data_IF_017923663291
#
_entry.id   IF_017923663291
#
_cell.length_a   1.000
_cell.length_b   1.000
_cell.length_c   1.000
_cell.angle_alpha   90.00
_cell.angle_beta   90.00
_cell.angle_gamma   90.00
#
_symmetry.space_group_name_H-M   'P 1'
#
loop_
_entity.id
_entity.type
_entity.pdbx_description
1 polymer ?
#
# COMPACT_ATOMS: atom_id res chain seq x y z
N UNK A 1 8.81 17.34 -9.38
CA UNK A 1 8.50 16.05 -10.48
C UNK A 1 8.05 14.85 -9.94
N UNK A 2 7.34 14.54 -11.03
CA UNK A 2 6.94 13.49 -10.54
C UNK A 2 7.96 12.01 -10.75
N UNK A 3 8.05 11.41 -10.04
CA UNK A 3 9.46 9.74 -10.52
C UNK A 3 8.02 9.27 -11.53
N UNK A 4 9.65 9.11 -12.59
CA UNK A 4 9.28 7.88 -14.15
C UNK A 4 9.36 6.92 -13.47
N UNK A 5 8.45 5.62 -13.45
CA UNK A 5 8.04 4.45 -13.44
C UNK A 5 9.03 3.39 -13.42
N UNK A 6 9.74 3.36 -14.30
CA UNK A 6 10.74 2.26 -15.00
C UNK A 6 11.96 2.72 -13.99
N UNK A 7 12.15 3.56 -14.06
CA UNK A 7 13.91 4.44 -13.49
C UNK A 7 13.31 4.40 -11.47
N UNK A 8 12.42 5.10 -11.45
CA UNK A 8 11.86 4.93 -9.74
C UNK A 8 11.32 3.82 -9.28
N UNK A 9 10.70 3.18 -9.80
CA UNK A 9 9.66 1.95 -9.05
C UNK A 9 8.40 2.36 -8.57
N UNK A 10 8.45 3.40 -8.81
CA UNK A 10 7.20 4.50 -8.14
C UNK A 10 6.23 5.48 -9.37
N UNK A 11 5.42 5.53 -9.21
CA UNK A 11 4.16 6.29 -10.19
C UNK A 11 3.17 6.83 -9.47
N UNK A 12 2.92 8.18 -9.71
CA UNK A 12 2.09 8.90 -8.78
C UNK A 12 0.71 8.97 -9.88
N UNK A 13 -0.09 8.65 -10.13
CA UNK A 13 -1.54 9.28 -10.47
C UNK A 13 -2.24 9.97 -10.44
N UNK A 14 -1.79 11.05 -11.07
CA UNK A 14 -2.77 12.15 -10.80
C UNK A 14 -4.19 12.08 -11.57
N UNK A 15 -4.99 12.38 -10.88
CA UNK A 15 -6.60 12.62 -11.69
C UNK A 15 -7.00 10.98 -11.49
N UNK A 16 -6.53 9.86 -10.96
CA UNK A 16 -6.63 8.67 -11.29
C UNK A 16 -7.91 8.31 -10.42
N UNK A 17 -8.11 8.95 -9.59
CA UNK A 17 -9.80 8.69 -8.63
C UNK A 17 -10.29 10.01 -8.60
N UNK A 18 -11.56 9.59 -8.51
CA UNK A 18 -12.44 10.77 -8.62
C UNK A 18 -12.86 10.74 -6.86
N UNK A 19 -13.07 12.05 -6.52
CA UNK A 19 -13.30 12.07 -4.94
C UNK A 19 -14.86 11.16 -4.42
N UNK A 20 -15.94 11.36 -5.00
CA UNK A 20 -17.30 10.93 -5.48
C UNK A 20 -16.68 9.15 -4.75
N UNK A 21 -15.77 8.78 -5.68
CA UNK A 21 -15.61 7.10 -5.27
C UNK A 21 -14.55 6.81 -4.27
N UNK A 22 -13.43 8.11 -3.53
CA UNK A 22 -12.73 8.23 -3.03
C UNK A 22 -13.84 8.16 -1.15
N UNK A 23 -14.59 8.93 -1.18
CA UNK A 23 -15.13 9.18 -0.16
C UNK A 23 -16.53 7.98 -0.10
N UNK A 24 -17.04 7.12 -0.95
CA UNK A 24 -17.93 6.58 -0.84
C UNK A 24 -16.72 5.25 -0.24
N UNK A 25 -15.51 5.25 -0.77
CA UNK A 25 -14.50 3.64 -0.38
C UNK A 25 -14.30 3.90 1.31
N UNK A 26 -14.46 5.72 1.56
CA UNK A 26 -13.80 5.56 3.12
C UNK A 26 -15.10 5.22 3.81
N UNK A 27 -16.44 5.42 3.57
CA UNK A 27 -17.52 5.18 4.18
C UNK A 27 -17.95 3.55 4.23
N UNK A 28 -17.36 2.84 3.40
CA UNK A 28 -17.53 1.90 3.04
C UNK A 28 -16.32 1.15 3.83
N UNK A 29 -15.06 1.51 4.24
CA UNK A 29 -13.71 1.10 5.24
C UNK A 29 -14.19 1.10 6.66
N UNK A 30 -15.35 2.69 7.01
CA UNK A 30 -15.84 2.70 8.41
C UNK A 30 -16.90 1.57 8.57
N UNK A 31 -17.49 1.02 7.62
CA UNK A 31 -18.83 0.04 7.66
C UNK A 31 -17.74 -1.19 7.99
N UNK A 32 -17.07 -1.73 7.28
CA UNK A 32 -15.97 -2.76 7.26
C UNK A 32 -15.50 -2.74 9.01
N UNK A 33 -14.76 -1.65 9.35
CA UNK A 33 -14.70 -1.87 10.74
C UNK A 33 -15.48 -1.74 11.57
N UNK A 34 -16.95 -1.33 11.64
CA UNK A 34 -17.52 -1.53 12.27
C UNK A 34 -18.51 -3.05 11.99
N UNK A 35 -18.18 -3.77 11.21
CA UNK A 35 -18.65 -5.04 10.77
C UNK A 35 -19.93 -5.12 10.08
N UNK A 36 -20.10 -4.16 9.16
CA UNK A 36 -21.19 -3.63 8.26
C UNK A 36 -20.40 -4.24 7.06
N UNK A 37 -20.83 -5.40 6.46
CA UNK A 37 -20.53 -5.80 5.41
C UNK A 37 -21.79 -5.37 4.55
N UNK A 38 -21.41 -4.32 3.23
CA UNK A 38 -23.06 -4.13 2.11
C UNK A 38 -23.22 -5.63 1.36
N UNK A 39 -22.40 -6.49 1.26
CA UNK A 39 -22.14 -7.36 0.43
C UNK A 39 -22.77 -8.99 0.74
N UNK A 40 -22.67 -8.88 1.99
CA UNK A 40 -23.31 -10.17 3.22
C UNK A 40 -22.08 -10.93 3.26
N UNK A 41 -21.27 -10.43 2.93
CA UNK A 41 -19.85 -11.43 2.62
C UNK A 41 -18.61 -10.86 3.94
N UNK A 42 -17.95 -11.14 4.84
CA UNK A 42 -17.21 -10.27 5.59
C UNK A 42 -15.54 -10.69 4.70
N UNK A 43 -14.46 -9.85 5.43
CA UNK A 43 -13.42 -9.43 4.87
C UNK A 43 -12.56 -11.28 5.65
N UNK A 44 -11.87 -11.83 4.88
CA UNK A 44 -10.84 -12.80 5.44
C UNK A 44 -10.78 -13.23 6.07
N UNK A 45 -9.67 -11.85 7.11
CA UNK A 45 -9.40 -11.63 8.32
C UNK A 45 -9.40 -10.33 8.36
N UNK A 46 -8.69 -10.01 9.70
CA UNK A 46 -8.62 -8.77 10.34
C UNK A 46 -7.68 -9.05 11.64
N UNK A 47 -6.89 -8.12 11.89
CA UNK A 47 -5.30 -8.17 12.92
C UNK A 47 -5.49 -6.88 13.78
N UNK A 48 -5.88 -6.91 14.98
CA UNK A 48 -5.98 -5.63 15.83
C UNK A 48 -6.97 -4.78 16.04
N UNK A 49 -8.36 -5.34 15.00
CA UNK A 49 -9.49 -4.08 14.59
C UNK A 49 -10.13 -3.92 16.05
N UNK A 50 -10.44 -2.82 15.83
CA UNK A 50 -10.90 -1.90 17.42
C UNK A 50 -9.79 -1.45 18.20
N UNK A 51 -8.35 -2.03 18.21
CA UNK A 51 -7.23 -2.00 19.16
C UNK A 51 -6.66 -0.64 18.35
N UNK A 52 -6.84 0.43 19.07
CA UNK A 52 -6.21 1.41 19.04
C UNK A 52 -4.75 2.18 19.63
N UNK A 53 -4.29 0.93 20.12
CA UNK A 53 -2.53 0.93 20.30
C UNK A 53 -1.93 0.40 19.25
N UNK A 54 -2.71 -0.19 18.26
CA UNK A 54 -2.11 -1.08 17.29
C UNK A 54 -2.17 -0.89 16.03
N UNK A 55 -1.07 -1.17 15.04
CA UNK A 55 -1.21 -1.19 13.88
C UNK A 55 -2.79 -2.13 13.20
N UNK A 56 -3.87 -1.94 12.75
CA UNK A 56 -5.15 -2.76 12.37
C UNK A 56 -5.03 -2.52 10.92
N UNK A 57 -5.36 -3.82 10.22
CA UNK A 57 -5.65 -4.39 9.37
C UNK A 57 -6.80 -5.26 8.79
N UNK A 58 -7.15 -5.05 7.50
CA UNK A 58 -8.69 -6.03 7.25
C UNK A 58 -7.88 -6.31 5.59
N UNK A 59 -8.72 -8.17 5.67
CA UNK A 59 -7.91 -8.59 4.65
C UNK A 59 -9.01 -8.63 3.41
N UNK A 60 -9.29 -8.74 2.43
CA UNK A 60 -9.91 -8.39 1.15
C UNK A 60 -11.16 -7.72 1.17
N UNK A 61 -10.85 -6.55 1.90
CA UNK A 61 -11.70 -5.81 1.65
C UNK A 61 -12.92 -5.16 0.76
N UNK A 62 -12.43 -5.70 -0.47
CA UNK A 62 -12.94 -6.19 -1.76
C UNK A 62 -14.66 -6.50 -2.10
N UNK A 63 -14.08 -7.49 -1.08
CA UNK A 63 -15.34 -8.65 -0.98
C UNK A 63 -16.29 -8.03 0.12
N UNK A 64 -15.86 -7.55 0.52
CA UNK A 64 -17.05 -7.07 1.94
C UNK A 64 -17.65 -5.88 1.99
N UNK A 65 -16.96 -5.01 0.80
CA UNK A 65 -17.87 -3.49 0.89
C UNK A 65 -17.90 -3.55 -1.00
N UNK A 66 -19.16 -2.77 -1.83
CA UNK A 66 -19.12 -2.99 -2.72
C UNK A 66 -18.98 -1.48 -3.07
N UNK A 67 -18.47 -0.32 -2.09
CA UNK A 67 -18.37 0.72 -2.43
C UNK A 67 -17.13 1.02 -2.88
N UNK A 68 -15.95 0.36 -1.90
CA UNK A 68 -14.76 -0.29 -2.16
C UNK A 68 -14.22 -1.06 -3.56
N UNK A 69 -15.23 -2.01 -3.74
CA UNK A 69 -15.08 -2.55 -4.97
C UNK A 69 -15.06 -1.56 -6.42
N UNK A 70 -16.58 -0.86 -6.33
CA UNK A 70 -16.65 0.54 -7.07
C UNK A 70 -15.41 1.19 -7.31
N UNK A 71 -14.57 1.61 -6.69
CA UNK A 71 -13.18 2.01 -6.54
C UNK A 71 -12.16 1.50 -7.31
N UNK A 72 -12.44 0.31 -6.84
CA UNK A 72 -11.34 -0.09 -7.97
C UNK A 72 -11.72 -0.77 -9.39
N UNK A 73 -12.78 -1.06 -9.45
CA UNK A 73 -13.05 -1.25 -11.35
C UNK A 73 -13.61 -0.33 -11.52
N UNK A 74 -14.22 0.77 -11.55
CA UNK A 74 -14.89 2.11 -12.03
C UNK A 74 -13.90 3.66 -11.85
N UNK A 75 -12.72 2.97 -11.39
CA UNK A 75 -11.88 4.48 -11.25
C UNK A 75 -10.25 4.26 -12.55
N UNK A 76 -9.33 5.00 -12.80
CA UNK A 76 -8.39 4.86 -14.38
C UNK A 76 -7.31 3.75 -13.44
N UNK A 77 -7.33 3.21 -12.33
CA UNK A 77 -6.50 2.48 -11.50
C UNK A 77 -5.86 1.71 -12.23
N UNK A 78 -7.15 0.94 -12.60
CA UNK A 78 -6.61 -0.64 -13.96
C UNK A 78 -6.11 -0.05 -14.89
N UNK A 79 -6.50 1.11 -15.99
CA UNK A 79 -5.54 1.79 -17.18
C UNK A 79 -4.55 2.02 -16.78
N UNK A 80 -4.18 2.66 -15.52
CA UNK A 80 -2.81 3.15 -15.13
C UNK A 80 -1.80 2.04 -14.87
N UNK A 81 -2.64 1.29 -14.02
CA UNK A 81 -1.62 -0.48 -13.77
C UNK A 81 -1.03 -0.80 -16.01
N UNK A 82 -2.49 -1.01 -16.41
CA UNK A 82 -2.57 -1.46 -17.87
C UNK A 82 -1.38 -1.07 -18.52
N UNK A 83 -1.21 0.33 -18.53
CA UNK A 83 -0.23 1.15 -19.16
C UNK A 83 1.04 1.15 -18.87
N UNK A 84 1.43 1.28 -17.15
CA UNK A 84 2.60 0.80 -16.55
C UNK A 84 3.26 -0.80 -17.31
N UNK A 85 2.29 -1.29 -17.73
CA UNK A 85 2.91 -2.53 -17.49
C UNK A 85 2.97 -3.54 -18.86
N UNK A 86 2.14 -2.41 -19.95
CA UNK A 86 1.92 -2.92 -21.10
C UNK A 86 1.00 -4.06 -21.00
N UNK A 87 -0.04 -4.37 -20.27
CA UNK A 87 -0.61 -5.66 -20.12
C UNK A 87 -1.87 -5.08 -20.75
N UNK A 88 -2.66 -6.18 -21.15
CA UNK A 88 -4.43 -6.11 -21.89
C UNK A 88 -5.24 -6.29 -21.12
N UNK A 89 -4.93 -7.01 -19.43
CA UNK A 89 -5.84 -7.46 -18.81
C UNK A 89 -5.59 -7.21 -17.17
N UNK A 90 -5.95 -6.45 -16.28
CA UNK A 90 -5.51 -6.02 -14.48
C UNK A 90 -6.20 -7.03 -13.92
N UNK A 91 -5.62 -7.77 -13.12
CA UNK A 91 -6.76 -9.02 -12.23
C UNK A 91 -6.37 -7.91 -10.64
N UNK A 92 -7.31 -7.63 -10.29
CA UNK A 92 -7.00 -7.96 -8.35
C UNK A 92 -6.73 -9.21 -7.81
N UNK A 93 -6.20 -9.05 -7.30
CA UNK A 93 -5.54 -9.82 -6.65
C UNK A 93 -5.82 -10.11 -5.24
N UNK A 94 -5.58 -9.04 -4.35
CA UNK A 94 -6.05 -8.79 -3.20
C UNK A 94 -6.18 -7.15 -2.41
N UNK A 95 -6.53 -6.89 -2.19
CA UNK A 95 -6.81 -5.36 -0.98
C UNK A 95 -6.71 -5.51 0.81
N UNK A 96 -5.54 -5.05 0.81
CA UNK A 96 -5.85 -4.68 2.53
C UNK A 96 -5.43 -2.99 2.96
N UNK A 97 -6.67 -2.89 4.09
CA UNK A 97 -7.31 -2.11 4.51
C UNK A 97 -6.24 -1.78 5.64
N UNK A 98 -5.52 -0.62 5.82
CA UNK A 98 -4.76 -0.23 7.26
C UNK A 98 -4.90 0.82 7.47
N UNK A 99 -5.39 0.46 9.25
CA UNK A 99 -5.66 1.65 9.89
C UNK A 99 -4.87 1.87 11.23
N UNK A 100 -4.02 3.25 10.76
CA UNK A 100 -2.80 3.91 11.74
C UNK A 100 -3.54 4.86 12.85
N UNK A 101 -3.89 3.81 13.98
CA UNK A 101 -3.58 4.49 15.49
C UNK A 101 -3.00 6.18 15.63
N UNK A 102 -3.28 7.51 15.86
CA UNK A 102 -2.34 8.13 16.41
C UNK A 102 -1.74 7.52 17.34
N UNK A 103 -0.31 8.31 17.69
CA UNK A 103 0.70 8.38 18.81
C UNK A 103 1.20 7.06 19.06
N UNK A 104 1.31 6.06 18.50
CA UNK A 104 1.68 4.72 18.66
C UNK A 104 2.91 4.60 17.44
N UNK A 105 4.11 4.02 18.72
CA UNK A 105 5.08 3.50 17.54
C UNK A 105 4.80 1.96 16.51
N UNK A 106 3.48 1.36 17.92
CA UNK A 106 2.74 0.07 17.07
C UNK A 106 2.54 0.14 16.07
N UNK A 107 2.15 1.34 15.24
CA UNK A 107 1.81 1.39 14.17
C UNK A 107 2.57 1.72 12.89
N UNK A 108 3.89 1.53 13.22
CA UNK A 108 5.17 1.22 12.26
C UNK A 108 5.10 0.02 11.05
N UNK A 109 4.90 0.01 10.25
CA UNK A 109 5.61 -0.75 9.17
C UNK A 109 6.69 -0.67 8.67
N UNK A 110 7.63 -1.43 8.34
CA UNK A 110 9.16 -1.31 7.96
C UNK A 110 8.98 -1.58 6.66
N UNK A 111 10.63 -1.07 6.05
CA UNK A 111 11.10 -1.11 5.01
C UNK A 111 10.97 -2.80 3.96
N UNK A 112 10.23 -2.90 3.39
CA UNK A 112 10.24 -4.10 2.87
C UNK A 112 9.58 -4.26 1.07
N UNK A 113 9.80 -5.33 0.35
CA UNK A 113 9.55 -5.72 -0.50
C UNK A 113 8.08 -6.45 -1.28
N UNK A 114 7.02 -6.14 -1.39
CA UNK A 114 5.78 -7.10 -1.38
C UNK A 114 6.06 -8.36 -2.08
N UNK A 115 6.49 -8.58 -2.79
CA UNK A 115 7.08 -9.81 -3.97
C UNK A 115 7.61 -10.93 -3.04
N UNK A 116 8.19 -10.54 -1.68
CA UNK A 116 8.81 -11.58 -0.82
C UNK A 116 7.46 -12.36 -0.43
N UNK A 117 6.47 -11.78 -0.45
CA UNK A 117 5.17 -12.52 0.41
C UNK A 117 3.69 -13.11 -0.86
N UNK A 118 4.83 -12.83 -2.30
CA UNK A 118 3.82 -13.11 -3.20
C UNK A 118 4.62 -14.29 -4.22
N UNK A 119 5.15 -15.36 -3.80
CA UNK A 119 6.16 -16.30 -4.28
C UNK A 119 5.31 -17.44 -5.76
N UNK A 120 4.32 -17.14 -5.97
CA UNK A 120 3.23 -18.07 -6.76
C UNK A 120 3.04 -17.05 -8.27
N UNK A 121 3.74 -15.56 -8.10
CA UNK A 121 3.41 -14.71 -9.58
C UNK A 121 5.21 -14.71 -9.87
N UNK A 122 5.24 -15.21 -10.78
CA UNK A 122 6.65 -14.92 -11.84
C UNK A 122 6.96 -13.71 -12.12
N UNK A 123 6.56 -12.84 -12.52
CA UNK A 123 6.27 -11.21 -12.72
C UNK A 123 4.74 -10.24 -12.69
N UNK A 124 4.92 -9.34 -13.18
CA UNK A 124 3.34 -8.35 -12.96
C UNK A 124 2.74 -8.37 -11.96
N UNK A 125 3.22 -8.34 -10.87
CA UNK A 125 2.67 -7.44 -9.39
C UNK A 125 2.50 -6.23 -9.56
N UNK A 126 1.77 -5.69 -9.24
CA UNK A 126 1.87 -3.89 -8.55
C UNK A 126 1.13 -4.07 -7.97
N UNK A 127 1.26 -3.12 -7.00
CA UNK A 127 0.90 -2.92 -5.25
C UNK A 127 0.39 -1.06 -5.61
N UNK A 128 -0.91 -1.06 -5.86
CA UNK A 128 -1.33 0.46 -5.61
C UNK A 128 -1.89 0.86 -4.40
N UNK A 129 -1.24 1.88 -3.87
CA UNK A 129 -1.33 2.22 -2.33
C UNK A 129 -2.60 3.82 -2.84
N UNK A 130 -3.42 3.19 -2.08
CA UNK A 130 -4.81 4.25 -1.81
C UNK A 130 -5.22 5.14 -0.86
N UNK A 131 -4.66 6.33 -0.75
CA UNK A 131 -5.31 7.27 0.25
C UNK A 131 -6.42 7.06 0.61
N UNK A 132 -7.51 7.29 1.57
CA UNK A 132 -8.75 7.11 2.11
C UNK A 132 -9.31 8.59 3.24
N UNK A 133 -7.78 9.28 3.28
CA UNK A 133 -7.77 10.24 3.69
C UNK A 133 -6.96 11.11 3.30
N UNK A 134 -6.50 12.56 3.97
CA UNK A 134 -5.47 13.62 3.65
C UNK A 134 -4.54 12.71 4.49
N UNK A 135 -2.96 13.11 3.45
CA UNK A 135 -2.16 12.24 4.54
C UNK A 135 -0.75 13.03 4.52
N UNK A 136 -0.98 14.01 5.56
CA UNK A 136 0.47 14.45 5.80
C UNK A 136 2.01 13.72 6.22
N UNK A 137 2.74 14.29 6.23
CA UNK A 137 4.11 14.02 7.16
C UNK A 137 3.56 13.12 8.16
N UNK A 138 3.13 13.82 9.38
CA UNK A 138 3.17 13.58 10.37
C UNK A 138 1.80 12.09 10.29
N UNK A 139 1.25 11.48 9.51
CA UNK A 139 0.05 11.11 9.37
C UNK A 139 0.60 9.16 8.96
N UNK A 140 1.92 9.35 8.87
CA UNK A 140 3.17 8.18 8.66
C UNK A 140 2.73 7.55 7.00
N UNK A 141 2.91 8.96 5.88
CA UNK A 141 3.09 8.16 4.35
C UNK A 141 3.50 7.17 4.14
N UNK A 142 3.59 6.33 2.90
CA UNK A 142 4.12 5.56 2.61
C UNK A 142 5.67 6.31 2.17
N UNK A 143 6.74 5.32 2.60
CA UNK A 143 7.85 6.19 2.05
C UNK A 143 8.69 5.03 1.00
N UNK A 144 9.16 5.60 0.01
CA UNK A 144 9.86 4.21 -0.92
C UNK A 144 11.30 4.74 -1.01
N UNK A 145 12.07 3.99 -1.16
CA UNK A 145 13.55 4.13 -1.86
C UNK A 145 13.50 4.28 -3.51
N UNK A 146 13.57 5.03 -3.79
CA UNK A 146 13.37 5.70 -5.45
C UNK A 146 14.62 4.49 -6.16
N UNK A 147 14.30 3.81 -7.48
CA UNK A 147 14.79 2.65 -7.90
C UNK A 147 15.21 1.57 -7.15
N UNK A 148 14.83 1.11 -5.81
CA UNK A 148 15.33 0.11 -5.47
C UNK A 148 14.39 -1.04 -5.81
N UNK A 149 13.66 -0.97 -6.40
CA UNK A 149 13.11 -1.88 -6.87
C UNK A 149 14.07 -2.76 -8.09
N UNK A 150 15.21 -2.51 -8.71
CA UNK A 150 16.53 -2.80 -9.60
C UNK A 150 17.39 -3.83 -9.11
N UNK A 151 17.51 -3.65 -7.23
CA UNK A 151 18.65 -4.15 -6.25
C UNK A 151 18.40 -5.30 -6.28
N UNK A 152 19.37 -6.49 -7.13
CA UNK A 152 19.45 -7.41 -7.33
C UNK A 152 19.36 -9.13 -5.78
N UNK A 153 19.92 -7.89 -4.85
CA UNK A 153 19.59 -8.48 -3.75
C UNK A 153 18.72 -8.31 -2.98
N UNK A 154 17.59 -9.61 -1.90
CA UNK A 154 17.09 -9.16 -0.83
C UNK A 154 17.84 -8.62 0.15
N UNK A 155 17.72 -7.66 0.97
CA UNK A 155 18.19 -6.85 1.95
C UNK A 155 18.23 -8.15 3.04
N UNK A 156 18.98 -8.46 3.83
CA UNK A 156 18.56 -9.15 5.34
C UNK A 156 17.84 -8.12 6.51
N UNK A 157 18.23 -6.95 6.43
CA UNK A 157 17.15 -6.01 7.55
C UNK A 157 15.73 -6.03 6.77
N UNK A 158 15.48 -6.02 5.79
CA UNK A 158 14.54 -5.83 5.02
C UNK A 158 12.82 -6.83 6.34
N UNK A 159 11.94 -6.17 6.19
CA UNK A 159 10.90 -6.34 6.41
C UNK A 159 10.22 -5.52 7.36
N UNK A 160 8.59 -6.28 7.31
CA UNK A 160 7.65 -4.98 7.38
C UNK A 160 7.39 -4.91 9.05
N UNK A 161 7.91 -6.19 9.92
CA UNK A 161 7.73 -6.55 11.00
C UNK A 161 8.20 -5.19 12.17
N UNK A 162 9.75 -4.85 11.30
CA UNK A 162 10.83 -4.11 11.71
C UNK A 162 9.93 -2.51 12.50
N UNK A 163 10.08 -2.00 14.23
CA UNK A 163 9.55 -1.24 14.02
C UNK A 163 10.18 0.16 14.44
N UNK A 164 11.66 -0.17 14.57
CA UNK A 164 12.47 0.68 14.74
C UNK A 164 13.47 1.49 13.32
N UNK A 165 12.31 1.71 12.38
CA UNK A 165 12.72 2.31 11.04
C UNK A 165 13.66 3.03 11.13
N UNK A 166 14.45 3.61 12.47
CA UNK A 166 15.95 4.51 12.15
C UNK A 166 17.28 3.11 12.34
N UNK A 167 17.00 2.47 12.98
CA UNK A 167 17.93 1.14 13.00
C UNK A 167 17.81 0.33 11.42
N UNK A 168 16.61 0.47 11.21
CA UNK A 168 16.31 -0.36 9.82
C UNK A 168 17.24 0.21 8.71
N UNK A 169 16.82 1.48 8.63
CA UNK A 169 17.19 2.49 7.58
C UNK A 169 18.54 2.18 8.09
N UNK A 170 20.08 2.43 8.82
CA UNK A 170 20.88 2.28 9.58
C UNK A 170 21.69 1.23 8.43
N UNK A 171 20.64 -0.05 8.91
CA UNK A 171 20.81 -1.51 8.43
C UNK A 171 21.00 -1.75 6.81
N UNK A 172 20.10 -1.27 6.46
CA UNK A 172 19.58 -1.25 4.81
C UNK A 172 20.73 -0.47 4.03
N UNK A 173 20.89 0.78 4.59
CA UNK A 173 21.79 1.45 4.21
C UNK A 173 23.79 1.06 3.98
N UNK A 174 23.75 0.29 4.54
CA UNK A 174 24.78 -0.72 5.01
C UNK A 174 24.97 -2.17 4.14
N UNK A 175 24.24 -2.37 3.65
CA UNK A 175 23.49 -3.73 2.87
C UNK A 175 23.49 -3.12 1.77
N UNK A 176 23.07 -2.19 1.26
CA UNK A 176 23.15 -1.64 -0.31
C UNK A 176 24.30 -0.20 -0.42
N UNK A 177 25.43 -0.55 0.00
CA UNK A 177 26.22 0.73 -0.13
C UNK A 177 26.62 0.82 -1.80
N UNK A 178 26.57 -0.04 -2.00
CA UNK A 178 26.90 0.02 -4.22
C UNK A 178 25.45 0.47 -4.82
N UNK A 179 24.02 0.54 -4.25
CA UNK A 179 23.45 1.23 -4.76
C UNK A 179 22.83 2.64 -4.06
N UNK A 180 21.89 3.44 -5.12
CA UNK A 180 21.76 4.82 -4.32
C UNK A 180 21.07 4.88 -3.59
N UNK A 181 20.66 5.51 -2.32
CA UNK A 181 19.89 5.66 -1.37
C UNK A 181 19.40 7.50 -1.71
N UNK A 182 17.37 7.28 -2.18
CA UNK A 182 16.99 8.69 -2.16
C UNK A 182 15.51 8.04 -1.98
N UNK A 183 14.94 8.64 -0.75
CA UNK A 183 13.52 8.19 -0.40
C UNK A 183 12.39 9.12 -1.15
N UNK A 184 11.37 8.68 -1.40
CA UNK A 184 10.01 9.81 -1.89
C UNK A 184 8.99 9.26 -0.82
N UNK A 185 8.19 10.31 0.12
CA UNK A 185 7.54 10.24 0.69
C UNK A 185 5.87 10.83 -0.19
N UNK A 186 4.84 9.84 0.07
CA UNK A 186 3.59 9.83 -0.56
C UNK A 186 3.09 10.51 0.31
N UNK A 187 2.92 11.70 0.45
CA UNK A 187 1.96 13.19 1.01
C UNK A 187 0.75 13.69 -0.25
N UNK A 188 -0.05 13.40 0.71
CA UNK A 188 -1.67 14.50 0.05
C UNK A 188 -1.72 15.57 0.69
#
# INVERSE_FOLDING_TARGET
MTPNYYTSGVYVADNALDLALINAALEGAIEIINGNYDTGVPPWGALNLNDNTKLQRVLQVHLASRKILKLLKFSRIGEVAAELTQSTTIKIWGTQLYIKPKNTPQSVVGFHRDYQHMPYFSSGVLTAWIPLTEIVQQAGPLIYIIGSHNWQNSLPSSGGQVESIKEQKEKLKLESQNESWSEYSAVI
#
